data_IF_835809931113
#
_entry.id   IF_835809931113
#
_cell.length_a   1.000
_cell.length_b   1.000
_cell.length_c   1.000
_cell.angle_alpha   90.00
_cell.angle_beta   90.00
_cell.angle_gamma   90.00
#
_symmetry.space_group_name_H-M   'P 1'
#
loop_
_entity.id
_entity.type
_entity.pdbx_description
1 polymer ?
#
# COMPACT_ATOMS: atom_id res chain seq x y z
N UNK A 1 20.30 64.88 -56.34
CA UNK A 1 21.23 64.87 -55.88
C UNK A 1 21.47 65.77 -54.39
N UNK A 2 21.51 64.94 -53.33
CA UNK A 2 21.83 65.70 -51.69
C UNK A 2 21.33 64.15 -51.05
N UNK A 3 22.23 63.33 -50.43
CA UNK A 3 21.88 62.85 -49.02
C UNK A 3 22.53 63.25 -47.91
N UNK A 4 21.54 63.96 -47.01
CA UNK A 4 22.31 64.51 -45.71
C UNK A 4 21.90 63.41 -44.83
N UNK A 5 22.82 63.15 -44.09
CA UNK A 5 23.23 62.13 -42.72
C UNK A 5 22.35 62.70 -41.23
N UNK A 6 22.10 61.75 -40.77
CA UNK A 6 22.52 61.75 -39.03
C UNK A 6 21.75 60.86 -38.43
N UNK A 7 22.55 60.00 -37.48
CA UNK A 7 22.45 59.81 -36.54
C UNK A 7 21.92 58.34 -35.90
N UNK A 8 22.52 57.75 -34.73
CA UNK A 8 22.53 56.57 -34.56
C UNK A 8 21.17 56.27 -33.38
N UNK A 9 20.80 55.27 -33.14
CA UNK A 9 19.70 55.48 -31.99
C UNK A 9 20.42 53.38 -31.37
N UNK A 10 20.91 53.48 -30.30
CA UNK A 10 21.01 52.92 -29.37
C UNK A 10 19.46 51.81 -28.60
N UNK A 11 19.93 50.93 -28.12
CA UNK A 11 19.19 49.88 -27.17
C UNK A 11 17.79 49.62 -26.80
N UNK A 12 17.90 47.93 -26.30
CA UNK A 12 16.37 47.54 -26.06
C UNK A 12 16.80 46.60 -26.09
N UNK A 13 18.32 46.18 -25.13
CA UNK A 13 17.67 44.54 -24.65
C UNK A 13 16.34 44.27 -23.96
N UNK A 14 15.69 42.96 -23.98
CA UNK A 14 14.72 42.68 -23.20
C UNK A 14 15.48 41.45 -22.34
N UNK A 15 15.67 42.00 -21.07
CA UNK A 15 16.19 40.29 -19.95
C UNK A 15 14.66 39.90 -20.06
N UNK A 16 14.98 38.48 -20.35
CA UNK A 16 14.00 37.88 -19.34
C UNK A 16 13.85 37.17 -18.03
N UNK A 17 12.54 37.93 -17.63
CA UNK A 17 12.56 37.89 -15.89
C UNK A 17 12.42 36.35 -15.49
N UNK A 18 13.57 35.57 -14.88
CA UNK A 18 13.66 34.43 -14.34
C UNK A 18 12.54 34.81 -12.56
N UNK A 19 11.58 34.08 -13.17
CA UNK A 19 10.78 33.58 -11.53
C UNK A 19 11.93 33.12 -10.67
N UNK A 20 12.44 33.56 -9.76
CA UNK A 20 12.36 32.28 -8.64
C UNK A 20 11.18 32.34 -7.81
N UNK A 21 10.86 31.51 -6.88
CA UNK A 21 11.13 31.02 -6.51
C UNK A 21 11.02 29.24 -5.98
N UNK A 22 11.23 27.97 -5.66
CA UNK A 22 10.93 26.92 -4.47
C UNK A 22 12.32 26.92 -4.33
N UNK A 23 12.69 27.09 -2.67
CA UNK A 23 13.49 26.74 -2.08
C UNK A 23 13.54 25.23 -2.32
N UNK A 24 14.04 24.09 -2.35
CA UNK A 24 14.23 22.49 -2.47
C UNK A 24 13.94 22.14 -0.63
N UNK A 25 13.10 21.94 -0.25
CA UNK A 25 13.00 21.26 0.99
C UNK A 25 13.70 20.41 1.10
N UNK A 26 14.98 20.21 1.42
CA UNK A 26 15.94 19.32 1.75
C UNK A 26 15.30 18.71 3.13
N UNK A 27 14.46 17.43 3.09
CA UNK A 27 13.54 17.09 4.40
C UNK A 27 14.26 15.76 4.27
N UNK A 28 15.44 15.43 5.05
CA UNK A 28 16.19 14.52 4.69
C UNK A 28 15.15 12.72 4.91
N UNK A 29 15.68 11.98 3.71
CA UNK A 29 15.55 10.54 3.94
C UNK A 29 16.42 9.68 4.32
N UNK A 30 16.28 9.29 5.22
CA UNK A 30 16.95 8.25 6.29
C UNK A 30 15.96 7.41 6.71
N UNK A 31 14.91 6.45 6.45
CA UNK A 31 15.00 5.37 6.92
C UNK A 31 14.12 4.86 8.08
N UNK A 32 13.58 5.94 8.97
CA UNK A 32 13.02 5.77 10.45
C UNK A 32 12.10 5.81 10.70
N UNK A 33 11.22 6.39 9.56
CA UNK A 33 9.80 7.04 9.90
C UNK A 33 9.09 6.68 8.40
N UNK A 34 9.15 5.24 8.31
CA UNK A 34 7.81 4.46 7.57
C UNK A 34 6.15 4.71 8.32
N UNK A 35 5.91 5.72 8.62
CA UNK A 35 4.54 5.82 9.32
C UNK A 35 3.83 7.11 8.28
N UNK A 36 2.16 6.45 8.00
CA UNK A 36 1.53 7.66 7.71
C UNK A 36 -0.05 7.50 8.23
N UNK A 37 -0.44 8.48 8.36
CA UNK A 37 -1.47 8.95 8.72
C UNK A 37 -3.24 8.85 7.28
N UNK A 38 -3.50 8.18 7.70
CA UNK A 38 -4.88 7.64 7.19
C UNK A 38 -6.29 7.74 7.39
N UNK A 39 -7.19 8.57 7.47
CA UNK A 39 -8.45 8.17 7.79
C UNK A 39 -8.63 8.50 9.45
N UNK A 40 -7.42 9.52 9.84
CA UNK A 40 -6.90 9.96 11.14
C UNK A 40 -6.38 8.50 12.10
N UNK A 41 -6.07 7.36 11.49
CA UNK A 41 -5.22 6.42 11.94
C UNK A 41 -4.18 6.36 11.48
N UNK A 42 -3.05 6.32 12.45
CA UNK A 42 -1.46 5.24 11.82
C UNK A 42 -1.59 4.32 11.31
N UNK A 43 -0.63 4.00 10.03
CA UNK A 43 -0.57 2.89 9.70
C UNK A 43 1.36 3.31 9.27
N UNK A 44 1.75 2.06 9.87
CA UNK A 44 2.92 1.88 9.74
C UNK A 44 3.84 1.07 8.89
N UNK A 45 5.06 0.92 9.55
CA UNK A 45 6.36 -0.26 8.99
C UNK A 45 5.80 -1.01 7.26
N UNK A 46 5.97 -2.50 7.93
CA UNK A 46 5.40 -3.66 6.73
C UNK A 46 3.97 -3.46 6.18
N UNK A 47 3.36 -2.94 7.38
CA UNK A 47 1.87 -3.27 6.78
C UNK A 47 1.90 -1.65 6.22
N UNK A 48 2.52 -0.26 6.80
CA UNK A 48 2.51 0.63 5.48
C UNK A 48 2.95 0.38 3.84
N UNK A 49 3.52 -0.17 4.35
CA UNK A 49 4.51 -0.71 3.00
C UNK A 49 3.52 -1.61 2.11
N UNK A 50 3.07 -2.41 2.68
CA UNK A 50 1.84 -3.51 1.68
C UNK A 50 0.75 -2.51 1.13
N UNK A 51 0.01 -1.96 2.52
CA UNK A 51 -1.06 -0.92 2.58
C UNK A 51 -1.19 0.14 0.99
N UNK A 52 0.18 1.09 1.09
CA UNK A 52 0.58 1.73 -0.21
C UNK A 52 0.19 1.30 -1.34
N UNK A 53 0.97 -0.52 -1.89
CA UNK A 53 0.64 -1.18 -2.94
C UNK A 53 -0.53 -1.53 -3.46
N UNK A 54 -1.82 -1.49 -2.05
CA UNK A 54 -3.03 -1.48 -2.50
C UNK A 54 -3.92 -0.46 -2.92
N UNK A 55 -3.11 0.75 -2.93
CA UNK A 55 -3.85 2.28 -3.20
C UNK A 55 -4.38 2.59 -1.88
N UNK A 56 -3.83 2.38 -0.93
CA UNK A 56 -3.87 3.11 0.28
C UNK A 56 -5.38 3.39 0.57
N UNK A 57 -6.02 4.55 1.40
CA UNK A 57 -7.50 4.82 1.88
C UNK A 57 -8.08 4.85 0.78
N UNK A 58 -7.40 4.91 -0.80
CA UNK A 58 -8.33 5.05 -2.24
C UNK A 58 -8.22 3.72 -2.82
N UNK A 59 -7.55 2.35 -2.36
CA UNK A 59 -7.46 0.88 -2.76
C UNK A 59 -8.86 0.52 -2.48
N UNK A 60 -9.04 -0.92 -2.54
CA UNK A 60 -10.03 -1.60 -2.18
C UNK A 60 -10.13 -1.99 -0.43
N UNK A 61 -8.95 -1.75 0.24
CA UNK A 61 -8.89 -1.99 1.38
C UNK A 61 -9.41 -0.62 2.33
N UNK A 62 -9.45 0.71 1.79
CA UNK A 62 -10.40 1.52 2.60
C UNK A 62 -9.30 2.32 3.61
N UNK A 63 -10.35 2.90 4.48
CA UNK A 63 -9.65 3.70 5.80
C UNK A 63 -8.99 2.15 6.85
N UNK A 64 -7.85 2.42 7.37
CA UNK A 64 -7.70 1.76 8.71
C UNK A 64 -9.07 2.10 9.40
N UNK A 65 -9.57 0.68 10.01
CA UNK A 65 -10.40 0.69 11.37
C UNK A 65 -10.01 0.71 12.75
N UNK A 66 -8.60 0.80 12.91
CA UNK A 66 -8.11 0.87 14.13
C UNK A 66 -6.70 0.88 13.47
N UNK A 67 -5.69 0.56 15.20
CA UNK A 67 -4.62 1.02 15.42
C UNK A 67 -3.57 -0.36 15.15
N UNK A 68 -2.52 -0.67 14.73
CA UNK A 68 -1.36 -1.80 14.96
C UNK A 68 -1.68 -2.58 15.95
N UNK A 69 -1.85 -3.75 15.72
CA UNK A 69 -1.82 -4.84 16.63
C UNK A 69 -1.13 -5.78 16.91
N UNK A 70 -1.14 -6.55 18.18
CA UNK A 70 -0.09 -7.67 18.25
C UNK A 70 -0.74 -8.49 17.55
N UNK A 71 0.09 -9.84 16.91
CA UNK A 71 -0.73 -11.29 16.98
C UNK A 71 0.36 -12.25 16.86
N UNK A 72 -0.36 -13.10 16.62
CA UNK A 72 0.80 -14.50 17.39
C UNK A 72 1.98 -14.74 16.86
N UNK A 73 2.95 -15.23 17.51
CA UNK A 73 4.35 -15.37 16.86
C UNK A 73 5.44 -14.28 16.86
N UNK A 74 4.59 -12.91 17.37
CA UNK A 74 5.57 -11.59 17.67
C UNK A 74 5.46 -10.56 16.18
N UNK A 75 4.28 -11.23 15.52
CA UNK A 75 3.58 -10.73 14.29
C UNK A 75 2.83 -9.63 14.96
N UNK A 76 2.08 -8.62 13.95
CA UNK A 76 1.62 -7.58 13.69
C UNK A 76 0.68 -7.60 12.94
N UNK A 77 -0.75 -7.26 12.52
CA UNK A 77 -2.03 -6.65 12.14
C UNK A 77 -2.50 -5.33 12.10
N UNK A 78 -2.90 -4.86 11.27
CA UNK A 78 -4.19 -3.91 11.29
C UNK A 78 -5.26 -4.47 10.14
N UNK A 79 -6.78 -3.58 11.44
CA UNK A 79 -7.73 -4.15 10.03
C UNK A 79 -7.89 -2.89 9.52
N UNK A 80 -8.52 -3.34 8.00
CA UNK A 80 -9.20 -2.24 7.07
C UNK A 80 -10.82 -2.30 6.86
N UNK A 81 -10.93 -1.32 6.40
CA UNK A 81 -12.54 -1.70 5.51
C UNK A 81 -12.69 -2.73 4.74
N UNK A 82 -11.69 -2.89 3.96
CA UNK A 82 -11.90 -4.07 2.58
C UNK A 82 -11.00 -5.46 3.10
N UNK A 83 -10.64 -5.47 4.80
CA UNK A 83 -9.61 -6.62 5.32
C UNK A 83 -8.84 -6.36 5.94
N UNK A 84 -7.60 -6.85 6.13
CA UNK A 84 -6.54 -7.23 7.37
C UNK A 84 -5.23 -7.50 6.78
N UNK A 85 -4.13 -6.53 6.89
CA UNK A 85 -3.39 -6.72 6.89
C UNK A 85 -2.25 -7.68 7.68
N UNK A 86 -1.58 -8.80 7.70
CA UNK A 86 -0.69 -9.59 8.89
C UNK A 86 0.54 -9.14 8.29
N UNK A 87 1.35 -8.94 9.31
CA UNK A 87 2.59 -9.03 9.15
C UNK A 87 3.47 -9.64 10.14
N UNK A 88 4.70 -10.43 9.59
CA UNK A 88 5.47 -10.95 10.39
C UNK A 88 6.94 -11.22 9.43
N UNK A 89 8.04 -11.31 10.73
CA UNK A 89 8.92 -11.28 10.57
C UNK A 89 9.70 -12.48 9.10
N UNK A 90 8.93 -13.60 9.06
CA UNK A 90 8.89 -14.45 7.98
C UNK A 90 8.54 -13.94 6.76
N UNK A 91 7.56 -14.17 6.62
CA UNK A 91 6.19 -14.14 5.98
C UNK A 91 6.11 -12.23 5.08
N UNK A 92 6.61 -11.31 5.47
CA UNK A 92 6.35 -9.73 5.70
C UNK A 92 4.74 -9.88 5.34
N UNK A 93 4.32 -8.23 5.37
CA UNK A 93 3.53 -8.29 4.65
C UNK A 93 2.07 -8.54 4.38
N UNK A 94 1.09 -8.81 4.17
CA UNK A 94 0.31 -9.83 3.19
C UNK A 94 -1.26 -9.53 4.04
N UNK A 95 -2.34 -9.09 2.50
CA UNK A 95 -3.46 -8.39 2.81
C UNK A 95 -4.40 -10.04 2.92
N UNK A 96 -5.18 -10.41 3.69
CA UNK A 96 -6.00 -11.17 4.28
C UNK A 96 -7.28 -10.34 3.54
N UNK A 97 -8.76 -11.22 3.33
CA UNK A 97 -10.04 -10.78 3.03
C UNK A 97 -11.02 -11.43 2.48
N UNK A 98 -12.43 -10.50 2.56
CA UNK A 98 -13.34 -11.64 2.31
C UNK A 98 -14.01 -12.56 3.01
N UNK A 99 -14.37 -13.74 2.33
CA UNK A 99 -14.79 -14.90 2.99
C UNK A 99 -12.72 -16.10 3.00
N UNK A 100 -12.50 -15.25 2.46
CA UNK A 100 -10.82 -16.03 2.94
C UNK A 100 -10.55 -15.73 4.56
N UNK A 101 -10.74 -14.67 5.15
CA UNK A 101 -10.36 -14.06 6.13
C UNK A 101 -10.86 -14.40 7.01
N UNK A 102 -12.29 -14.29 6.64
CA UNK A 102 -13.54 -15.33 7.57
C UNK A 102 -13.22 -16.67 7.83
N UNK A 103 -13.21 -17.21 6.71
CA UNK A 103 -12.96 -18.84 7.33
C UNK A 103 -11.61 -18.83 8.37
N UNK A 104 -10.69 -18.04 7.58
CA UNK A 104 -8.96 -17.87 8.35
C UNK A 104 -9.30 -17.86 9.97
N UNK A 105 -9.83 -17.06 9.74
CA UNK A 105 -9.96 -16.09 11.73
C UNK A 105 -11.14 -16.89 12.68
N UNK A 106 -11.81 -17.40 11.55
CA UNK A 106 -12.80 -18.66 12.44
C UNK A 106 -11.99 -20.09 12.78
N UNK A 107 -10.69 -20.30 11.92
CA UNK A 107 -10.01 -20.98 11.97
C UNK A 107 -8.84 -21.18 13.21
N UNK A 108 -8.66 -19.70 13.75
CA UNK A 108 -7.93 -19.49 14.84
C UNK A 108 -6.80 -18.34 14.36
N UNK A 109 -6.76 -18.14 13.05
CA UNK A 109 -6.53 -17.50 12.11
C UNK A 109 -4.19 -17.45 12.41
N UNK A 110 -3.60 -16.40 12.37
CA UNK A 110 -2.63 -16.75 12.22
C UNK A 110 -1.79 -17.82 13.24
N UNK A 111 -2.37 -18.26 14.68
CA UNK A 111 -2.53 -18.84 15.43
C UNK A 111 -2.90 -20.29 14.92
N UNK A 112 -3.72 -20.18 14.11
CA UNK A 112 -4.14 -21.79 13.96
C UNK A 112 -3.23 -22.53 12.78
N UNK A 113 -3.96 -23.84 12.22
CA UNK A 113 -3.04 -24.77 11.59
C UNK A 113 -2.40 -24.20 10.81
N UNK A 114 -3.21 -23.17 9.72
CA UNK A 114 -2.85 -22.44 8.38
C UNK A 114 -1.58 -21.77 8.67
N UNK A 115 -1.81 -20.79 9.68
CA UNK A 115 -0.16 -19.64 9.89
C UNK A 115 -0.15 -18.87 8.97
N UNK A 116 0.78 -17.83 9.11
CA UNK A 116 0.35 -16.14 8.55
C UNK A 116 0.11 -16.90 7.01
N UNK A 117 -0.42 -15.86 6.33
CA UNK A 117 -0.44 -15.33 4.92
C UNK A 117 1.57 -15.43 4.34
N UNK A 118 1.33 -16.04 2.99
CA UNK A 118 2.77 -16.08 2.26
C UNK A 118 2.65 -15.18 1.20
N UNK A 119 1.17 -14.88 0.21
CA UNK A 119 1.08 -14.27 -1.13
C UNK A 119 -0.51 -13.53 -0.43
N UNK A 120 -0.49 -12.75 -1.87
CA UNK A 120 -2.09 -12.07 -1.81
C UNK A 120 -2.70 -13.42 -2.48
N UNK A 121 -4.33 -12.97 -1.99
CA UNK A 121 -5.25 -13.35 -2.84
C UNK A 121 -5.57 -13.73 -3.89
N UNK A 122 -5.23 -14.53 -5.60
CA UNK A 122 -5.20 -15.33 -6.77
C UNK A 122 -6.25 -15.84 -7.02
N UNK A 123 -6.79 -15.34 -8.43
CA UNK A 123 -7.49 -16.27 -8.94
C UNK A 123 -6.91 -17.83 -8.75
N UNK A 124 -7.49 -18.66 -9.43
CA UNK A 124 -7.31 -20.04 -9.44
C UNK A 124 -7.29 -20.39 -10.99
N UNK A 125 -5.90 -21.06 -11.46
CA UNK A 125 -5.95 -21.03 -13.43
C UNK A 125 -6.52 -21.98 -13.73
N UNK A 126 -7.79 -22.12 -13.28
CA UNK A 126 -9.28 -22.53 -14.24
C UNK A 126 -10.25 -21.07 -14.02
N UNK A 127 -10.21 -20.39 -13.68
CA UNK A 127 -10.80 -19.17 -13.32
C UNK A 127 -11.96 -19.45 -12.12
N UNK A 128 -12.19 -20.22 -11.53
CA UNK A 128 -13.77 -21.05 -10.67
C UNK A 128 -13.57 -20.12 -9.29
N UNK A 129 -12.85 -20.00 -9.07
CA UNK A 129 -12.63 -19.46 -7.46
C UNK A 129 -11.09 -18.02 -7.85
N UNK A 130 -10.64 -18.18 -6.26
CA UNK A 130 -9.75 -17.74 -5.88
C UNK A 130 -9.13 -18.57 -4.68
N UNK A 131 -7.71 -18.56 -4.19
CA UNK A 131 -6.68 -19.10 -3.70
C UNK A 131 -5.65 -17.68 -3.05
N UNK A 132 -5.19 -18.01 -1.44
CA UNK A 132 -4.32 -17.66 -1.14
C UNK A 132 -3.97 -18.29 -0.31
N UNK A 133 -2.52 -18.61 -0.32
CA UNK A 133 -1.60 -19.52 0.30
C UNK A 133 -1.13 -18.71 1.78
N UNK A 134 -0.72 -19.56 2.45
CA UNK A 134 -0.39 -19.68 4.14
C UNK A 134 0.75 -20.29 3.97
N UNK A 135 1.46 -20.39 5.77
CA UNK A 135 2.75 -20.89 5.64
C UNK A 135 2.81 -22.60 5.83
N UNK A 136 1.62 -23.27 5.96
CA UNK A 136 1.37 -24.44 6.59
C UNK A 136 0.11 -25.08 5.41
N UNK A 137 -0.25 -24.22 4.70
CA UNK A 137 -1.51 -24.49 3.46
C UNK A 137 -2.24 -23.56 2.48
N UNK A 138 -3.43 -23.27 2.33
CA UNK A 138 -4.32 -22.65 1.42
C UNK A 138 -5.63 -22.64 2.03
N UNK A 139 -6.70 -21.72 1.61
CA UNK A 139 -7.79 -21.53 1.35
C UNK A 139 -8.09 -21.28 0.36
N UNK A 140 -9.24 -21.93 -0.33
CA UNK A 140 -9.86 -21.75 -1.72
C UNK A 140 -11.46 -20.87 -1.50
N UNK A 141 -11.90 -20.25 -2.57
CA UNK A 141 -12.81 -19.77 -2.38
C UNK A 141 -13.63 -19.80 -3.68
N UNK A 142 -14.71 -20.22 -3.37
CA UNK A 142 -14.95 -20.86 -5.60
C UNK A 142 -16.47 -19.77 -5.32
N UNK A 143 -16.52 -19.64 -6.83
CA UNK A 143 -17.33 -18.83 -7.20
C UNK A 143 -18.79 -19.04 -7.35
N UNK A 144 -18.68 -20.69 -6.55
CA UNK A 144 -20.08 -20.97 -6.13
C UNK A 144 -21.11 -20.86 -4.33
N UNK A 145 -19.61 -20.38 -3.97
CA UNK A 145 -19.79 -19.45 -2.55
C UNK A 145 -19.35 -20.76 -1.94
N UNK A 146 -18.77 -21.98 -2.21
CA UNK A 146 -17.91 -22.88 -1.01
C UNK A 146 -16.51 -22.14 -0.83
N UNK A 147 -16.29 -22.36 0.19
CA UNK A 147 -15.19 -22.34 1.41
C UNK A 147 -14.39 -23.22 1.78
N UNK A 148 -12.86 -23.65 1.80
CA UNK A 148 -12.22 -24.58 2.01
C UNK A 148 -10.85 -24.36 2.73
N UNK A 149 -10.20 -24.72 3.71
CA UNK A 149 -8.98 -24.75 4.47
C UNK A 149 -8.69 -25.95 4.11
N UNK A 150 -7.14 -25.91 3.77
CA UNK A 150 -6.33 -27.55 3.70
C UNK A 150 -5.11 -26.79 4.46
N UNK A 151 -4.98 -27.60 5.31
CA UNK A 151 -3.62 -27.70 6.53
C UNK A 151 -3.75 -29.53 6.93
#
# INVERSE_FOLDING_TARGET
MKLRAWKAVTLGLVAATMGAPVAAHAGGSEITDKAATYCRLRVHGGILAKYILLGSDKGRFGCPLGIEQAAADKGRMQQFDGGSIYWSRTTHAHAVSGRILELWQGNRGEAGCLGYPIDEEAPTPDGRGRVQHFEHGAIWHWNDGRVSAVC
#
